data_IF_796662330362
#
_entry.id   IF_796662330362
#
_cell.length_a   1.000
_cell.length_b   1.000
_cell.length_c   1.000
_cell.angle_alpha   90.00
_cell.angle_beta   90.00
_cell.angle_gamma   90.00
#
_symmetry.space_group_name_H-M   'P 1'
#
loop_
_entity.id
_entity.type
_entity.pdbx_description
1 polymer ?
#
# COMPACT_ATOMS: atom_id res chain seq x y z
N UNK A 1 -18.32 -15.07 -29.51
CA UNK A 1 -18.51 -13.92 -30.71
C UNK A 1 -19.12 -12.97 -29.73
N UNK A 2 -18.51 -11.38 -29.53
CA UNK A 2 -18.81 -10.37 -28.93
C UNK A 2 -20.07 -9.71 -29.46
N UNK A 3 -21.37 -10.18 -28.42
CA UNK A 3 -22.53 -9.63 -28.67
C UNK A 3 -23.10 -8.06 -28.49
N UNK A 4 -24.19 -7.31 -29.17
CA UNK A 4 -23.93 -6.04 -29.31
C UNK A 4 -24.56 -5.25 -27.71
N UNK A 5 -25.67 -6.57 -27.11
CA UNK A 5 -25.57 -5.97 -25.48
C UNK A 5 -23.97 -5.74 -24.78
N UNK A 6 -23.39 -6.58 -25.06
CA UNK A 6 -22.01 -6.87 -24.63
C UNK A 6 -21.39 -5.37 -24.64
N UNK A 7 -21.17 -5.02 -26.12
CA UNK A 7 -20.98 -3.46 -26.59
C UNK A 7 -21.79 -1.95 -25.83
N UNK A 8 -22.63 -2.10 -25.84
CA UNK A 8 -23.85 -1.01 -25.12
C UNK A 8 -23.47 -1.19 -23.82
N UNK A 9 -23.15 -2.15 -23.03
CA UNK A 9 -22.87 -2.14 -21.84
C UNK A 9 -22.01 -1.93 -20.94
N UNK A 10 -20.82 -2.33 -22.08
CA UNK A 10 -19.29 -1.77 -22.32
C UNK A 10 -19.13 0.27 -22.41
N UNK A 11 -19.72 0.42 -23.81
CA UNK A 11 -19.87 1.76 -23.40
C UNK A 11 -20.62 2.53 -22.35
N UNK A 12 -21.84 2.03 -21.59
CA UNK A 12 -22.58 2.34 -20.26
C UNK A 12 -21.44 2.88 -19.60
N UNK A 13 -21.00 1.96 -19.45
CA UNK A 13 -19.83 1.58 -18.11
C UNK A 13 -18.58 2.24 -18.30
N UNK A 14 -18.11 2.82 -19.54
CA UNK A 14 -17.05 3.49 -19.82
C UNK A 14 -17.77 5.23 -19.71
N UNK A 15 -18.94 5.59 -20.24
CA UNK A 15 -19.33 7.29 -19.54
C UNK A 15 -19.89 6.89 -18.12
N UNK A 16 -19.90 6.04 -17.45
CA UNK A 16 -20.26 6.34 -16.39
C UNK A 16 -18.88 6.69 -15.38
N UNK A 17 -18.02 5.85 -15.56
CA UNK A 17 -16.37 5.96 -15.27
C UNK A 17 -15.87 7.18 -15.68
N UNK A 18 -15.99 7.74 -16.67
CA UNK A 18 -15.11 8.63 -17.56
C UNK A 18 -15.91 9.93 -16.89
N UNK A 19 -16.69 10.16 -15.94
CA UNK A 19 -17.76 10.93 -15.16
C UNK A 19 -16.89 11.28 -14.34
N UNK A 20 -16.25 10.59 -13.45
CA UNK A 20 -15.65 10.63 -12.59
C UNK A 20 -14.26 10.95 -12.10
N UNK A 21 -13.84 11.80 -13.20
CA UNK A 21 -12.46 12.10 -13.45
C UNK A 21 -12.44 13.63 -14.06
N UNK A 22 -12.52 14.23 -13.13
CA UNK A 22 -11.85 16.02 -13.54
C UNK A 22 -10.74 16.08 -13.18
N UNK A 23 -10.10 16.77 -13.89
CA UNK A 23 -8.43 17.46 -13.84
C UNK A 23 -8.20 18.62 -14.37
N UNK A 24 -6.84 19.41 -14.34
CA UNK A 24 -6.56 20.52 -14.88
C UNK A 24 -5.13 20.35 -14.51
N UNK A 25 -4.37 21.16 -15.84
CA UNK A 25 -3.00 21.08 -16.33
C UNK A 25 -2.84 22.71 -15.47
N UNK A 26 -1.43 22.01 -14.59
CA UNK A 26 -0.75 23.81 -13.93
C UNK A 26 1.05 23.69 -14.37
N UNK A 27 1.57 24.52 -14.24
CA UNK A 27 2.49 24.79 -14.49
C UNK A 27 3.45 25.45 -13.46
N UNK A 28 4.19 24.86 -12.67
CA UNK A 28 5.24 25.46 -11.27
C UNK A 28 6.73 25.96 -11.57
N UNK A 29 7.28 27.13 -11.30
CA UNK A 29 8.56 27.41 -10.98
C UNK A 29 9.13 26.27 -10.37
N UNK A 30 10.33 25.63 -10.37
CA UNK A 30 11.10 24.97 -9.35
C UNK A 30 11.54 25.71 -8.14
N UNK A 31 11.61 27.11 -8.00
CA UNK A 31 11.65 28.09 -7.24
C UNK A 31 9.89 28.02 -6.35
N UNK A 32 8.69 28.17 -7.14
CA UNK A 32 7.45 27.94 -6.44
C UNK A 32 7.36 26.29 -5.40
N UNK A 33 7.48 25.85 -6.48
CA UNK A 33 7.71 23.90 -6.00
C UNK A 33 8.28 23.47 -4.66
N UNK A 34 9.79 24.10 -4.83
CA UNK A 34 10.36 24.86 -3.72
C UNK A 34 9.69 24.89 -2.24
N UNK A 35 9.54 26.50 -2.38
CA UNK A 35 8.56 26.44 -1.81
C UNK A 35 7.31 26.39 -0.88
N UNK A 36 6.34 25.84 -2.10
CA UNK A 36 5.35 25.30 -1.52
C UNK A 36 5.24 24.29 -0.99
N UNK A 37 6.36 23.21 -1.23
CA UNK A 37 7.22 22.06 -0.37
C UNK A 37 7.37 22.24 1.04
N UNK A 38 8.14 23.28 0.86
CA UNK A 38 8.89 23.60 2.56
C UNK A 38 8.26 24.38 3.46
N UNK A 39 6.90 24.86 3.03
CA UNK A 39 5.76 26.03 3.65
C UNK A 39 4.76 24.77 4.27
N UNK A 40 4.72 23.21 3.72
CA UNK A 40 3.94 22.35 3.75
C UNK A 40 2.65 22.63 3.14
N UNK A 41 2.70 23.77 1.72
CA UNK A 41 1.44 23.73 1.36
C UNK A 41 1.25 22.89 0.30
N UNK A 42 2.18 21.91 -0.02
CA UNK A 42 1.96 20.54 -0.68
C UNK A 42 1.87 19.54 0.72
N UNK A 43 0.97 18.88 0.67
CA UNK A 43 0.43 17.72 1.68
C UNK A 43 1.03 16.55 0.98
N UNK A 44 1.97 15.84 2.40
CA UNK A 44 2.74 14.32 1.41
C UNK A 44 1.41 13.65 2.20
N UNK A 45 0.35 13.18 2.10
CA UNK A 45 -0.39 12.08 2.54
C UNK A 45 0.74 11.03 3.38
N UNK A 46 -0.01 10.78 4.77
CA UNK A 46 0.38 10.03 5.87
C UNK A 46 1.01 8.76 5.30
N UNK A 47 0.71 8.05 4.00
CA UNK A 47 0.91 6.95 3.40
C UNK A 47 2.05 6.98 2.20
N UNK A 48 2.23 8.43 2.01
CA UNK A 48 3.35 8.09 1.32
C UNK A 48 4.42 8.12 1.62
N UNK A 49 5.01 7.39 1.59
CA UNK A 49 6.62 7.20 1.29
C UNK A 49 7.43 8.00 2.10
N UNK A 50 8.44 7.52 3.58
CA UNK A 50 9.29 8.24 3.92
C UNK A 50 10.36 9.24 2.93
N UNK A 51 11.33 10.07 3.17
CA UNK A 51 12.32 10.14 1.71
C UNK A 51 12.92 8.79 1.76
N UNK A 52 12.61 7.57 0.62
CA UNK A 52 13.38 6.81 0.20
C UNK A 52 14.19 7.08 -0.83
N UNK A 53 14.79 8.01 -1.79
CA UNK A 53 15.24 7.80 -2.80
C UNK A 53 17.13 8.11 -2.08
N UNK A 54 17.57 7.11 -2.54
CA UNK A 54 18.96 7.29 -2.16
C UNK A 54 19.73 8.46 -2.76
N UNK A 55 21.18 8.73 -2.12
CA UNK A 55 21.84 10.29 -2.53
C UNK A 55 21.76 10.65 -3.89
N UNK A 56 22.75 9.40 -4.79
CA UNK A 56 22.93 8.70 -5.87
C UNK A 56 21.43 9.28 -6.17
N UNK A 57 20.43 8.67 -6.69
CA UNK A 57 19.38 8.90 -7.23
C UNK A 57 19.08 10.88 -7.32
N UNK A 58 18.76 11.20 -5.62
CA UNK A 58 18.85 12.42 -5.51
C UNK A 58 19.85 13.27 -6.60
N UNK A 59 21.22 13.06 -6.95
CA UNK A 59 22.04 13.48 -7.43
C UNK A 59 21.65 13.76 -8.92
N UNK A 60 21.17 12.45 -9.76
CA UNK A 60 21.33 12.56 -11.08
C UNK A 60 19.67 13.15 -11.16
N UNK A 61 18.58 13.35 -10.34
CA UNK A 61 17.67 14.01 -10.47
C UNK A 61 17.83 15.47 -11.02
N UNK A 62 18.89 15.95 -10.08
CA UNK A 62 19.28 17.43 -9.70
C UNK A 62 19.74 17.56 -11.23
N UNK A 63 20.77 16.46 -11.59
CA UNK A 63 21.29 16.95 -12.90
C UNK A 63 20.77 16.89 -14.16
N UNK A 64 19.55 15.89 -14.07
CA UNK A 64 18.41 15.98 -15.24
C UNK A 64 17.90 17.51 -15.21
N UNK A 65 17.39 18.00 -14.13
CA UNK A 65 17.17 19.65 -13.85
C UNK A 65 18.18 20.42 -14.53
N UNK A 66 19.23 20.28 -13.95
CA UNK A 66 20.83 21.21 -14.65
C UNK A 66 20.61 21.16 -15.97
N UNK A 67 20.50 19.99 -16.88
CA UNK A 67 20.97 19.80 -18.14
C UNK A 67 19.54 20.44 -18.99
N UNK A 68 18.29 20.44 -18.50
CA UNK A 68 17.07 20.62 -19.22
C UNK A 68 16.49 19.14 -19.45
N UNK A 69 16.51 18.52 -19.08
CA UNK A 69 15.87 17.22 -19.69
C UNK A 69 14.86 17.59 -18.91
N UNK A 70 13.48 16.90 -19.69
CA UNK A 70 11.68 17.05 -19.56
C UNK A 70 11.91 15.66 -18.42
N UNK A 71 11.39 16.67 -17.22
CA UNK A 71 10.64 16.08 -16.10
C UNK A 71 9.29 15.49 -16.13
N UNK A 72 9.19 14.06 -15.82
CA UNK A 72 7.76 13.86 -15.82
C UNK A 72 7.05 14.21 -15.05
N UNK A 73 5.32 14.75 -15.34
CA UNK A 73 4.45 15.65 -14.73
C UNK A 73 4.46 14.86 -13.06
N UNK A 74 4.27 15.90 -12.10
CA UNK A 74 3.87 15.92 -10.90
C UNK A 74 2.02 15.74 -11.16
N UNK A 75 1.93 14.66 -10.25
CA UNK A 75 0.40 14.34 -9.97
C UNK A 75 -0.22 14.67 -8.76
N UNK A 76 -1.36 15.69 -8.21
CA UNK A 76 -1.52 15.94 -7.08
C UNK A 76 -3.54 16.27 -6.85
N UNK A 77 -3.50 16.18 -6.30
CA UNK A 77 -5.26 15.82 -5.81
C UNK A 77 -5.66 17.53 -4.97
N UNK A 78 -6.59 18.06 -4.99
CA UNK A 78 -7.15 19.48 -4.42
C UNK A 78 -8.10 18.33 -3.47
N UNK A 79 -7.37 18.86 -1.88
CA UNK A 79 -8.51 18.74 -0.68
C UNK A 79 -9.64 19.39 -0.92
N UNK A 80 -11.18 18.70 -0.52
CA UNK A 80 -11.84 19.40 -0.41
C UNK A 80 -12.40 20.34 0.96
N UNK A 81 -11.60 19.69 1.79
CA UNK A 81 -11.78 20.24 3.32
C UNK A 81 -10.77 21.29 3.58
N UNK A 82 -9.45 21.33 2.49
CA UNK A 82 -8.45 21.97 3.26
C UNK A 82 -7.91 23.02 2.28
N UNK A 83 -8.52 22.71 0.89
CA UNK A 83 -8.02 23.77 -0.29
C UNK A 83 -6.88 23.09 -0.52
N UNK A 84 -5.75 22.36 -0.06
CA UNK A 84 -4.54 22.01 -0.13
C UNK A 84 -4.39 21.51 -1.27
N UNK A 85 -2.58 20.86 -2.06
CA UNK A 85 -2.76 20.36 -2.82
C UNK A 85 -1.77 19.07 -2.16
N UNK A 86 -2.71 17.69 -2.18
CA UNK A 86 -1.76 16.22 -1.73
C UNK A 86 -0.98 15.91 -3.16
N UNK A 87 0.28 15.41 -2.60
CA UNK A 87 1.09 14.71 -3.74
C UNK A 87 0.63 13.25 -3.74
N UNK A 88 -0.18 13.21 -5.51
CA UNK A 88 -0.56 11.77 -5.83
C UNK A 88 1.02 10.80 -6.10
N UNK A 89 1.54 11.68 -7.14
CA UNK A 89 3.12 11.23 -7.41
C UNK A 89 3.78 12.61 -7.90
N UNK A 90 5.45 11.89 -7.33
CA UNK A 90 6.44 12.86 -7.29
C UNK A 90 6.80 13.33 -6.50
N UNK A 91 6.31 12.99 -5.22
CA UNK A 91 6.62 13.66 -3.56
C UNK A 91 8.30 13.26 -3.70
N UNK A 92 9.15 12.41 -3.74
CA UNK A 92 10.78 12.10 -3.47
C UNK A 92 11.97 13.69 -4.84
N UNK A 93 11.04 13.83 -5.78
CA UNK A 93 10.93 14.50 -7.14
C UNK A 93 10.69 16.09 -6.50
N UNK A 94 10.11 16.28 -5.29
CA UNK A 94 9.53 17.66 -4.56
C UNK A 94 10.26 17.72 -3.68
N UNK A 95 10.53 16.55 -2.67
CA UNK A 95 11.49 16.69 -1.66
C UNK A 95 13.38 17.13 -1.59
N UNK A 96 13.43 16.02 -2.59
CA UNK A 96 14.77 16.51 -3.72
C UNK A 96 14.87 17.82 -4.14
N UNK A 97 14.02 18.70 -4.56
CA UNK A 97 13.59 20.29 -5.22
C UNK A 97 13.71 20.68 -4.01
N UNK A 98 13.13 20.76 -2.93
CA UNK A 98 13.26 20.89 -1.43
C UNK A 98 14.69 20.80 -0.43
N UNK A 99 15.30 19.85 -1.15
CA UNK A 99 16.33 19.76 -0.36
C UNK A 99 17.73 20.74 -0.69
N UNK A 100 17.61 20.51 -2.00
CA UNK A 100 18.55 21.17 -2.67
C UNK A 100 18.39 22.72 -3.27
N UNK A 101 17.44 22.91 -3.42
CA UNK A 101 16.56 24.30 -3.69
C UNK A 101 17.16 25.55 -2.08
N UNK A 102 16.43 24.36 -1.10
CA UNK A 102 16.41 25.80 0.24
C UNK A 102 17.28 25.09 1.35
N UNK A 103 17.65 23.36 1.20
CA UNK A 103 17.91 22.83 2.25
C UNK A 103 19.88 22.77 1.74
N UNK A 104 20.46 21.49 2.18
CA UNK A 104 21.60 21.25 2.49
C UNK A 104 22.29 20.24 1.45
N UNK A 105 21.56 19.90 0.56
CA UNK A 105 21.78 18.41 -0.67
C UNK A 105 23.19 18.86 -1.08
N UNK A 106 23.76 17.83 -0.62
CA UNK A 106 25.15 18.14 -1.74
C UNK A 106 24.84 16.79 -2.62
N UNK A 107 25.41 17.39 -3.74
CA UNK A 107 25.59 16.47 -5.16
C UNK A 107 27.00 15.53 -4.79
N UNK A 108 25.85 14.35 -4.89
CA UNK A 108 27.13 13.30 -5.07
C UNK A 108 27.56 13.04 -6.58
N UNK A 109 28.10 11.35 -6.26
CA UNK A 109 28.28 10.50 -8.33
C UNK A 109 27.55 11.41 -9.25
N UNK A 110 27.77 11.73 -10.00
CA UNK A 110 26.75 12.37 -11.37
C UNK A 110 27.52 11.41 -12.72
N UNK A 111 26.70 11.27 -13.53
CA UNK A 111 27.11 10.90 -14.66
C UNK A 111 27.41 11.29 -15.57
N UNK A 112 27.25 12.74 -15.35
CA UNK A 112 27.46 13.67 -16.81
C UNK A 112 28.06 14.76 -16.44
N UNK A 113 27.60 15.28 -15.03
CA UNK A 113 28.07 16.61 -14.53
C UNK A 113 29.30 16.54 -13.62
N UNK A 114 30.08 15.32 -13.47
CA UNK A 114 31.19 15.11 -12.90
C UNK A 114 31.77 16.76 -11.78
N UNK A 115 32.01 17.51 -12.64
CA UNK A 115 32.27 18.83 -12.23
C UNK A 115 31.26 19.63 -11.23
N UNK A 116 30.47 19.22 -10.71
CA UNK A 116 29.47 19.83 -9.99
C UNK A 116 29.06 18.78 -8.52
N UNK A 117 29.82 17.72 -8.79
CA UNK A 117 30.55 16.59 -7.30
C UNK A 117 30.51 17.14 -5.99
N UNK A 118 30.18 17.24 -4.87
CA UNK A 118 30.67 17.64 -3.84
C UNK A 118 29.58 19.32 -3.77
N UNK A 119 29.32 19.85 -4.90
CA UNK A 119 28.46 21.46 -4.70
C UNK A 119 27.14 21.01 -4.37
N UNK A 120 26.79 22.34 -3.31
CA UNK A 120 25.36 22.67 -3.09
C UNK A 120 25.01 23.68 -4.26
N UNK A 121 23.33 24.03 -4.24
CA UNK A 121 22.73 24.79 -4.92
C UNK A 121 23.72 26.46 -4.41
N UNK A 122 24.08 26.68 -3.84
CA UNK A 122 24.35 27.97 -3.19
C UNK A 122 25.92 28.29 -4.00
N UNK A 123 26.58 27.22 -4.17
CA UNK A 123 27.92 26.98 -4.82
C UNK A 123 27.63 27.17 -6.46
N UNK A 124 27.04 27.25 -6.98
CA UNK A 124 26.55 27.71 -8.78
C UNK A 124 26.37 28.80 -8.94
N UNK A 125 27.02 29.22 -9.97
CA UNK A 125 27.17 30.41 -10.81
C UNK A 125 25.64 31.24 -10.16
N UNK A 126 25.51 32.27 -9.79
CA UNK A 126 23.95 33.30 -9.80
C UNK A 126 23.23 33.00 -11.03
N UNK A 127 23.56 32.89 -12.39
CA UNK A 127 23.10 33.18 -13.57
C UNK A 127 22.38 31.76 -13.56
N UNK A 128 22.96 30.59 -13.45
CA UNK A 128 22.51 29.44 -13.19
C UNK A 128 21.29 28.81 -11.99
N UNK A 129 21.63 29.39 -10.99
CA UNK A 129 20.74 29.25 -9.99
C UNK A 129 19.53 30.20 -10.37
N UNK A 130 19.23 31.31 -11.06
CA UNK A 130 18.02 31.60 -12.18
C UNK A 130 17.83 30.79 -12.96
N UNK A 131 18.68 30.42 -13.68
CA UNK A 131 17.81 28.99 -14.84
C UNK A 131 17.45 28.25 -14.24
N UNK A 132 17.70 27.55 -12.87
CA UNK A 132 17.06 26.56 -12.62
C UNK A 132 15.46 26.90 -11.67
N UNK A 133 15.72 27.77 -10.80
CA UNK A 133 14.31 28.59 -10.21
C UNK A 133 13.19 28.78 -11.27
N UNK A 134 13.78 29.09 -12.07
CA UNK A 134 12.85 29.95 -13.16
C UNK A 134 12.30 28.77 -14.66
N UNK A 135 12.86 27.34 -13.97
CA UNK A 135 12.68 26.14 -15.43
C UNK A 135 10.88 25.48 -14.39
N UNK A 136 10.26 25.46 -15.15
CA UNK A 136 9.02 24.82 -15.21
C UNK A 136 9.12 23.60 -14.76
N UNK A 137 7.84 23.00 -14.44
CA UNK A 137 7.76 21.04 -14.31
C UNK A 137 5.91 21.44 -14.14
N UNK A 138 5.50 20.67 -15.17
CA UNK A 138 4.03 20.64 -15.33
C UNK A 138 3.82 19.51 -14.29
N UNK A 139 2.62 19.97 -14.15
CA UNK A 139 1.69 19.36 -12.89
C UNK A 139 0.18 18.90 -13.74
N UNK A 140 -0.61 17.88 -13.09
CA UNK A 140 -1.94 17.61 -13.14
C UNK A 140 -2.50 17.07 -11.70
N UNK A 141 -3.88 18.52 -11.75
CA UNK A 141 -4.23 18.51 -10.59
C UNK A 141 -5.85 17.86 -10.34
N UNK A 142 -6.08 16.59 -9.83
CA UNK A 142 -7.41 16.39 -9.57
C UNK A 142 -8.06 17.18 -8.73
N UNK A 143 -9.08 17.59 -9.31
CA UNK A 143 -9.84 18.07 -8.82
C UNK A 143 -10.49 17.89 -7.73
N UNK A 144 -11.47 18.22 -6.65
CA UNK A 144 -12.39 17.94 -5.64
C UNK A 144 -13.30 16.89 -6.22
N UNK A 145 -14.09 17.15 -6.96
CA UNK A 145 -15.24 16.58 -7.70
C UNK A 145 -14.42 15.13 -7.66
N UNK A 146 -13.48 14.74 -8.32
CA UNK A 146 -13.10 13.64 -8.26
C UNK A 146 -13.42 12.33 -7.28
N UNK A 147 -14.25 11.35 -7.46
CA UNK A 147 -14.70 10.61 -5.99
C UNK A 147 -13.17 9.97 -5.83
N UNK A 148 -13.29 9.69 -4.17
CA UNK A 148 -12.13 8.79 -3.67
C UNK A 148 -12.07 7.44 -4.46
N UNK A 149 -12.17 6.97 -5.49
CA UNK A 149 -12.32 5.49 -6.16
C UNK A 149 -11.67 5.69 -7.07
N UNK A 150 -11.86 6.98 -8.00
CA UNK A 150 -11.44 7.44 -8.85
C UNK A 150 -9.86 7.67 -8.50
N UNK A 151 -9.35 8.55 -7.56
CA UNK A 151 -8.32 9.06 -6.93
C UNK A 151 -7.61 7.87 -6.71
N UNK A 152 -7.84 6.38 -6.14
CA UNK A 152 -7.57 5.36 -5.71
C UNK A 152 -6.92 4.59 -7.15
N UNK A 153 -7.87 4.65 -8.01
CA UNK A 153 -7.46 3.80 -9.40
C UNK A 153 -6.54 4.63 -10.29
N UNK A 154 -6.57 5.87 -10.29
CA UNK A 154 -5.74 6.54 -11.02
C UNK A 154 -4.20 6.73 -10.25
N UNK A 155 -4.39 6.69 -8.64
CA UNK A 155 -2.96 6.52 -8.20
C UNK A 155 -2.29 5.30 -8.38
N UNK A 156 -3.10 3.77 -8.28
CA UNK A 156 -2.74 2.44 -8.36
C UNK A 156 -1.72 2.85 -9.87
N UNK A 157 -2.38 3.24 -11.03
CA UNK A 157 -2.10 3.18 -12.43
C UNK A 157 -1.27 4.33 -12.88
N UNK A 158 -0.74 5.43 -12.29
CA UNK A 158 0.23 6.13 -12.26
C UNK A 158 2.00 5.94 -11.78
N UNK A 159 1.64 5.09 -10.70
CA UNK A 159 2.22 4.35 -9.85
C UNK A 159 2.97 3.26 -10.63
N UNK A 160 2.42 2.56 -11.82
CA UNK A 160 2.94 1.67 -12.27
C UNK A 160 4.07 1.53 -12.89
N UNK A 161 4.74 2.68 -13.19
CA UNK A 161 6.06 2.75 -14.25
C UNK A 161 7.27 4.08 -13.26
N UNK A 162 7.19 3.80 -11.83
CA UNK A 162 8.09 3.90 -10.56
C UNK A 162 7.94 2.92 -9.40
N UNK A 163 8.90 2.94 -8.85
CA UNK A 163 9.17 1.48 -7.45
C UNK A 163 7.72 1.77 -6.84
N UNK A 164 6.33 0.77 -7.29
CA UNK A 164 5.53 1.05 -6.92
C UNK A 164 5.28 0.89 -5.34
N UNK A 165 4.36 2.14 -5.17
CA UNK A 165 3.89 2.18 -3.87
C UNK A 165 3.06 0.59 -3.54
N UNK A 166 2.82 -0.48 -2.80
CA UNK A 166 2.33 -1.24 -2.22
C UNK A 166 0.94 -0.87 -1.82
N UNK A 167 0.03 -2.12 -2.55
CA UNK A 167 -1.28 -1.82 -2.37
C UNK A 167 -1.46 -1.51 -0.85
N UNK A 168 -0.99 -1.71 0.06
CA UNK A 168 -1.42 -1.43 1.67
C UNK A 168 -1.14 -0.09 1.25
N UNK A 169 0.19 0.58 1.51
CA UNK A 169 0.54 1.54 1.44
C UNK A 169 -0.35 2.90 0.40
N UNK A 170 -1.06 2.40 -0.07
CA UNK A 170 -2.41 3.52 -0.88
C UNK A 170 -3.51 3.30 -0.46
N UNK A 171 -3.95 2.17 0.17
CA UNK A 171 -5.48 1.88 0.87
C UNK A 171 -5.00 2.87 1.95
N UNK A 172 -3.83 2.84 3.04
CA UNK A 172 -3.23 3.59 4.18
C UNK A 172 -3.55 5.41 3.81
N UNK A 173 -3.10 5.41 3.11
CA UNK A 173 -3.67 7.20 2.47
C UNK A 173 -4.92 7.13 1.70
N UNK A 174 -5.47 6.80 1.39
CA UNK A 174 -6.84 6.67 1.28
C UNK A 174 -7.94 6.53 1.90
N UNK A 175 -7.56 5.91 3.10
CA UNK A 175 -8.70 5.61 4.00
C UNK A 175 -7.72 5.70 5.45
N UNK A 176 -8.32 7.15 6.31
CA UNK A 176 -7.94 7.53 7.26
C UNK A 176 -8.97 6.83 8.31
N UNK A 177 -8.99 6.41 9.36
CA UNK A 177 -9.74 5.92 10.27
C UNK A 177 -9.91 5.09 11.49
N UNK A 178 -10.48 4.94 12.27
CA UNK A 178 -10.27 3.91 13.35
C UNK A 178 -9.96 2.20 12.67
N UNK A 179 -10.55 1.71 12.02
CA UNK A 179 -9.73 0.76 11.60
C UNK A 179 -8.95 0.30 10.86
N UNK A 180 -8.40 1.55 10.32
CA UNK A 180 -6.70 1.54 9.81
C UNK A 180 -5.99 1.50 10.86
N UNK A 181 -6.39 2.59 11.92
CA UNK A 181 -5.27 2.58 13.53
C UNK A 181 -5.29 1.46 14.07
N UNK A 182 -6.71 0.76 14.07
CA UNK A 182 -6.21 -0.59 14.82
C UNK A 182 -5.58 -2.00 13.65
N UNK A 183 -5.54 -1.32 12.04
CA UNK A 183 -4.48 -2.78 11.36
C UNK A 183 -3.38 -1.80 11.42
N UNK A 184 -2.74 -0.83 11.80
CA UNK A 184 -1.73 -0.33 11.58
C UNK A 184 -1.00 -0.85 13.41
N UNK A 185 -2.14 -0.84 14.22
CA UNK A 185 -1.35 -1.34 15.46
C UNK A 185 -1.11 -2.57 15.62
N UNK A 186 -2.33 -3.65 15.31
CA UNK A 186 -1.67 -5.11 15.25
C UNK A 186 -0.59 -5.88 14.07
N UNK A 187 -0.34 -4.45 13.46
CA UNK A 187 0.83 -4.93 12.20
C UNK A 187 2.15 -4.71 12.94
N UNK A 188 2.27 -3.86 14.22
CA UNK A 188 3.34 -3.26 15.50
C UNK A 188 3.28 -4.81 15.86
N UNK A 189 2.52 -5.31 16.59
CA UNK A 189 2.51 -6.46 17.67
C UNK A 189 3.36 -7.78 17.67
N UNK A 190 4.20 -7.30 18.65
CA UNK A 190 5.26 -8.08 18.78
C UNK A 190 5.33 -9.11 18.42
N UNK A 191 4.43 -9.89 19.13
CA UNK A 191 4.04 -11.11 18.81
C UNK A 191 3.31 -11.70 17.62
N UNK A 192 3.12 -10.82 16.87
CA UNK A 192 2.27 -11.24 15.40
C UNK A 192 4.06 -10.67 14.17
N UNK A 193 4.75 -9.70 14.71
CA UNK A 193 5.92 -9.43 14.26
C UNK A 193 7.04 -11.11 14.11
N UNK A 194 6.50 -11.53 15.14
CA UNK A 194 7.71 -12.85 15.33
C UNK A 194 7.11 -14.27 14.62
N UNK A 195 5.59 -14.08 14.52
CA UNK A 195 5.01 -15.00 13.83
C UNK A 195 5.13 -14.64 12.23
N UNK A 196 4.84 -13.81 11.64
CA UNK A 196 4.95 -13.14 10.30
C UNK A 196 6.26 -12.41 10.40
N UNK A 197 7.27 -12.76 10.28
CA UNK A 197 8.29 -12.09 9.75
C UNK A 197 8.10 -11.82 7.67
N UNK A 198 8.81 -10.70 8.11
CA UNK A 198 8.92 -10.03 6.49
C UNK A 198 10.03 -9.34 5.84
N UNK A 199 10.69 -9.65 5.11
CA UNK A 199 11.87 -9.18 4.83
C UNK A 199 11.98 -7.11 4.76
N UNK A 200 12.86 -6.95 5.47
CA UNK A 200 13.10 -5.25 6.26
C UNK A 200 12.41 -4.45 4.38
N UNK A 201 12.94 -4.58 3.10
CA UNK A 201 12.48 -4.11 2.10
C UNK A 201 10.84 -4.42 2.07
N UNK A 202 9.80 -5.33 2.11
CA UNK A 202 8.97 -5.43 2.81
C UNK A 202 8.22 -4.98 3.57
N UNK A 203 8.73 -5.02 4.48
CA UNK A 203 8.40 -4.26 6.11
C UNK A 203 8.04 -2.87 5.69
N UNK A 204 9.03 -1.90 5.03
CA UNK A 204 8.79 -0.70 4.25
C UNK A 204 8.24 -0.53 3.60
N UNK A 205 7.70 -1.50 2.69
CA UNK A 205 6.12 -1.77 2.19
C UNK A 205 4.97 -2.26 2.77
N UNK A 206 4.93 -2.31 4.17
CA UNK A 206 3.76 -2.50 4.91
C UNK A 206 3.16 -3.62 4.65
N UNK A 207 3.62 -4.85 4.13
CA UNK A 207 3.58 -6.03 4.31
C UNK A 207 2.74 -6.71 5.46
N UNK A 208 2.99 -6.30 6.58
CA UNK A 208 2.15 -6.51 7.89
C UNK A 208 0.85 -6.01 7.97
N UNK A 209 0.63 -4.80 7.38
CA UNK A 209 -0.89 -3.96 7.05
C UNK A 209 -1.64 -4.47 6.46
N UNK A 210 -0.97 -5.30 5.46
CA UNK A 210 -1.64 -5.76 4.51
C UNK A 210 -1.95 -7.37 5.01
N UNK A 211 -1.46 -8.06 5.59
CA UNK A 211 -1.54 -9.75 6.18
C UNK A 211 -3.08 -9.17 7.14
N UNK A 212 -2.76 -8.17 7.90
CA UNK A 212 -3.63 -7.85 8.95
C UNK A 212 -5.36 -7.93 8.44
N UNK A 213 -4.84 -6.63 7.37
CA UNK A 213 -6.19 -6.22 6.67
C UNK A 213 -6.83 -7.76 5.84
N UNK A 214 -6.16 -8.31 4.96
CA UNK A 214 -6.57 -9.47 4.64
C UNK A 214 -7.13 -10.83 5.84
N UNK A 215 -6.44 -10.35 6.86
CA UNK A 215 -7.30 -11.72 7.83
C UNK A 215 -8.56 -10.76 8.02
N UNK A 216 -9.40 -9.72 8.47
CA UNK A 216 -10.13 -9.36 8.77
C UNK A 216 -11.06 -9.35 7.22
N UNK A 217 -10.75 -9.00 5.93
CA UNK A 217 -11.63 -8.90 5.33
C UNK A 217 -12.06 -10.28 4.87
N UNK A 218 -11.71 -11.44 5.07
CA UNK A 218 -11.46 -12.85 4.74
C UNK A 218 -12.31 -13.64 5.78
N UNK A 219 -11.86 -13.06 6.97
CA UNK A 219 -12.57 -13.69 8.23
C UNK A 219 -14.25 -13.25 7.94
N UNK A 220 -14.79 -12.20 7.81
CA UNK A 220 -15.89 -11.60 7.69
C UNK A 220 -16.79 -11.69 6.61
N UNK A 221 -16.33 -12.72 5.42
CA UNK A 221 -16.86 -13.29 3.98
C UNK A 221 -16.05 -12.89 2.93
N UNK A 222 -16.61 -13.47 2.03
CA UNK A 222 -16.13 -12.67 0.67
C UNK A 222 -17.49 -12.71 -0.27
N UNK A 223 -18.30 -11.84 0.44
CA UNK A 223 -19.01 -11.08 -0.20
C UNK A 223 -18.60 -9.92 -0.98
N UNK A 224 -18.99 -10.08 -2.58
CA UNK A 224 -18.32 -9.42 -3.28
C UNK A 224 -17.15 -9.76 -4.32
N UNK A 225 -16.28 -10.49 -3.76
CA UNK A 225 -15.31 -10.40 -4.12
C UNK A 225 -15.50 -11.47 -5.72
N UNK A 226 -14.27 -11.14 -6.61
CA UNK A 226 -14.41 -10.80 -7.68
C UNK A 226 -12.93 -11.06 -8.56
N UNK A 227 -12.21 -12.35 -7.83
CA UNK A 227 -10.93 -13.10 -7.93
C UNK A 227 -9.58 -11.16 -7.99
N UNK A 228 -10.20 -10.45 -7.27
CA UNK A 228 -9.28 -9.31 -6.89
C UNK A 228 -9.27 -8.81 -5.64
N UNK A 229 -8.41 -8.87 -5.41
CA UNK A 229 -7.75 -8.95 -3.57
C UNK A 229 -7.60 -7.39 -3.52
N UNK A 230 -6.94 -6.32 -3.90
CA UNK A 230 -7.01 -5.23 -3.88
C UNK A 230 -8.03 -4.04 -3.74
N UNK A 231 -9.43 -4.47 -4.81
CA UNK A 231 -10.12 -3.83 -4.74
C UNK A 231 -11.16 -4.06 -3.93
N UNK A 232 -11.44 -5.73 -3.27
CA UNK A 232 -11.95 -5.98 -2.00
C UNK A 232 -11.69 -5.47 -1.04
N UNK A 233 -10.21 -5.47 -0.69
CA UNK A 233 -9.85 -5.41 0.75
C UNK A 233 -10.07 -3.31 0.76
N UNK A 234 -9.90 -2.60 -0.69
CA UNK A 234 -10.18 -1.16 0.26
C UNK A 234 -11.55 -1.01 0.24
N UNK A 235 -12.97 -1.59 -0.48
CA UNK A 235 -13.85 -1.44 -0.39
C UNK A 235 -14.05 -2.22 1.31
N UNK A 236 -13.77 -3.18 1.55
CA UNK A 236 -14.22 -3.51 3.08
C UNK A 236 -13.41 -2.37 4.18
N UNK A 237 -11.98 -2.48 3.94
CA UNK A 237 -11.21 -1.51 5.04
C UNK A 237 -11.82 0.14 5.36
N UNK A 238 -12.86 0.69 4.06
CA UNK A 238 -13.76 1.98 3.50
C UNK A 238 -15.33 1.03 4.86
N UNK A 239 -15.98 0.36 4.51
CA UNK A 239 -16.78 0.05 5.16
C UNK A 239 -16.67 0.21 6.53
N UNK A 240 -15.53 -0.43 6.94
CA UNK A 240 -15.27 -0.93 8.49
C UNK A 240 -14.56 0.58 8.74
N UNK A 241 -14.24 1.23 8.76
CA UNK A 241 -14.00 2.50 9.36
C UNK A 241 -15.56 3.08 9.35
N UNK A 242 -15.93 3.53 8.40
CA UNK A 242 -16.95 4.00 8.92
C UNK A 242 -18.57 3.41 9.70
N UNK A 243 -18.30 1.67 10.03
CA UNK A 243 -18.69 1.07 10.85
C UNK A 243 -18.04 1.00 12.55
N UNK A 244 -16.75 1.30 12.59
CA UNK A 244 -16.08 1.45 14.02
C UNK A 244 -16.56 3.32 14.20
N UNK A 245 -16.19 4.21 13.55
CA UNK A 245 -17.11 5.04 13.87
C UNK A 245 -18.49 5.34 14.36
N UNK A 246 -19.36 4.63 13.95
CA UNK A 246 -20.62 4.30 14.48
C UNK A 246 -20.42 3.77 15.63
N UNK A 247 -20.19 2.31 15.67
CA UNK A 247 -20.37 1.35 16.45
C UNK A 247 -18.30 0.88 17.06
N UNK A 248 -17.85 2.47 18.01
CA UNK A 248 -17.07 2.10 18.63
C UNK A 248 -16.02 1.14 19.83
N UNK A 249 -16.96 0.27 19.98
CA UNK A 249 -17.00 -0.91 21.08
C UNK A 249 -16.77 -2.15 20.33
N UNK A 250 -16.58 -2.07 18.95
CA UNK A 250 -16.52 -2.94 18.21
C UNK A 250 -14.81 -3.22 17.65
N UNK A 251 -14.38 -2.18 17.55
CA UNK A 251 -12.85 -2.27 17.68
C UNK A 251 -11.90 -2.80 18.40
N UNK A 252 -12.54 -2.78 20.04
CA UNK A 252 -12.28 -4.19 20.63
C UNK A 252 -12.13 -5.46 20.53
N UNK A 253 -13.62 -5.41 19.94
CA UNK A 253 -14.02 -6.87 19.64
C UNK A 253 -12.82 -7.59 18.65
N UNK A 254 -12.72 -6.82 17.51
CA UNK A 254 -11.92 -7.02 16.35
C UNK A 254 -10.45 -7.34 17.14
N UNK A 255 -9.52 -6.58 17.98
CA UNK A 255 -8.26 -6.41 18.59
C UNK A 255 -8.35 -7.97 19.34
N UNK A 256 -9.59 -8.25 19.95
CA UNK A 256 -8.86 -9.74 20.57
C UNK A 256 -9.02 -10.56 19.67
N UNK A 257 -10.02 -10.79 18.65
CA UNK A 257 -10.11 -11.97 17.93
C UNK A 257 -8.94 -12.24 17.09
N UNK A 258 -8.13 -11.41 16.48
CA UNK A 258 -7.38 -11.20 16.28
C UNK A 258 -6.13 -11.49 17.18
N UNK A 259 -6.28 -10.97 18.06
CA UNK A 259 -4.96 -11.82 19.24
C UNK A 259 -5.43 -13.20 19.50
N UNK A 260 -6.06 -13.37 20.03
CA UNK A 260 -6.60 -15.02 20.43
C UNK A 260 -6.45 -15.57 19.13
N UNK A 261 -6.70 -15.40 18.10
CA UNK A 261 -6.09 -16.04 16.62
C UNK A 261 -4.42 -16.14 16.79
N UNK A 262 -4.08 -15.03 16.58
CA UNK A 262 -2.65 -15.07 16.89
C UNK A 262 -1.62 -15.75 17.90
N UNK A 263 -2.40 -16.10 19.32
CA UNK A 263 -2.18 -16.90 20.09
C UNK A 263 -2.14 -18.49 19.92
N UNK A 264 -3.29 -18.41 19.37
CA UNK A 264 -3.67 -19.73 18.87
C UNK A 264 -2.63 -20.68 17.79
N UNK A 265 -2.42 -19.98 16.72
CA UNK A 265 -1.19 -20.01 15.99
C UNK A 265 -0.23 -19.88 16.06
N UNK A 266 0.47 -19.44 17.29
CA UNK A 266 1.73 -19.59 18.07
C UNK A 266 1.87 -21.53 18.94
N UNK A 267 0.64 -21.62 19.55
CA UNK A 267 1.12 -22.50 20.31
C UNK A 267 0.74 -24.20 19.47
N UNK A 268 -0.20 -24.02 18.10
CA UNK A 268 -0.40 -24.90 17.66
C UNK A 268 0.72 -24.90 16.48
N UNK A 269 1.23 -23.94 15.52
CA UNK A 269 1.43 -24.01 14.47
C UNK A 269 3.27 -23.90 14.34
N UNK A 270 4.20 -24.65 14.67
CA UNK A 270 5.71 -24.44 15.25
C UNK A 270 6.67 -23.25 14.31
N UNK A 271 6.11 -23.34 13.44
CA UNK A 271 6.59 -22.34 12.46
C UNK A 271 6.18 -21.01 11.82
N UNK A 272 4.89 -20.90 12.76
CA UNK A 272 3.87 -19.59 12.51
C UNK A 272 3.68 -19.62 11.08
N UNK A 273 4.14 -18.38 10.08
CA UNK A 273 3.46 -18.85 8.87
C UNK A 273 4.20 -18.83 8.03
N UNK A 274 5.61 -18.87 8.35
CA UNK A 274 6.99 -19.54 7.85
C UNK A 274 6.80 -21.04 6.55
N UNK A 275 7.73 -21.17 5.91
CA UNK A 275 7.50 -22.63 5.30
C UNK A 275 8.64 -23.01 5.88
N UNK A 276 9.11 -22.59 6.81
CA UNK A 276 10.91 -23.56 7.04
C UNK A 276 11.02 -22.69 8.93
N UNK A 277 11.44 -23.51 9.52
CA UNK A 277 12.40 -22.93 11.02
C UNK A 277 12.95 -21.41 10.52
N UNK A 278 13.57 -21.82 9.49
CA UNK A 278 14.85 -20.05 9.02
C UNK A 278 13.88 -19.32 8.07
N UNK A 279 13.12 -19.18 7.66
CA UNK A 279 12.21 -18.45 6.38
C UNK A 279 12.12 -17.04 6.83
N UNK A 280 12.24 -16.22 6.38
CA UNK A 280 12.10 -14.42 6.74
C UNK A 280 11.48 -14.27 5.91
N UNK A 281 10.54 -14.79 5.59
CA UNK A 281 9.02 -14.33 4.62
C UNK A 281 8.14 -15.28 4.78
N UNK A 282 6.83 -14.57 4.91
CA UNK A 282 5.20 -15.11 5.25
C UNK A 282 4.07 -14.89 3.74
N UNK A 283 4.52 -16.26 2.99
CA UNK A 283 4.08 -15.92 1.83
C UNK A 283 2.16 -15.66 2.18
N UNK A 284 1.72 -14.93 1.22
CA UNK A 284 0.47 -14.43 1.61
C UNK A 284 -0.99 -15.95 1.97
N UNK A 285 -0.74 -16.45 0.50
CA UNK A 285 -1.68 -17.54 0.90
C UNK A 285 -1.48 -18.47 2.04
N UNK A 286 -0.19 -18.84 2.27
CA UNK A 286 0.09 -19.42 3.45
C UNK A 286 -0.52 -19.11 4.96
N UNK A 287 -0.28 -17.66 5.19
CA UNK A 287 -1.03 -16.87 5.95
C UNK A 287 -2.73 -16.90 6.06
N UNK A 288 -3.11 -16.24 4.83
CA UNK A 288 -4.27 -16.60 4.90
C UNK A 288 -4.90 -18.43 5.22
N UNK A 289 -4.43 -19.17 4.22
CA UNK A 289 -4.98 -20.49 4.97
C UNK A 289 -4.76 -20.43 6.55
N UNK A 290 -3.66 -20.33 7.21
CA UNK A 290 -3.32 -20.51 8.81
C UNK A 290 -4.11 -19.48 9.68
N UNK A 291 -4.00 -18.44 9.20
CA UNK A 291 -4.64 -17.31 10.05
C UNK A 291 -6.15 -17.54 10.10
N UNK A 292 -7.02 -17.51 8.81
CA UNK A 292 -8.08 -17.66 8.59
C UNK A 292 -8.83 -18.69 9.32
N UNK A 293 -8.29 -19.86 8.53
CA UNK A 293 -8.70 -21.08 8.46
C UNK A 293 -8.90 -21.58 10.30
N UNK A 294 -7.42 -21.00 11.00
CA UNK A 294 -7.43 -20.93 12.59
C UNK A 294 -8.72 -20.59 13.01
N UNK A 295 -9.02 -18.99 12.83
CA UNK A 295 -10.06 -18.44 13.42
C UNK A 295 -11.56 -19.15 13.33
N UNK A 296 -11.80 -19.36 11.85
CA UNK A 296 -12.90 -19.71 11.46
C UNK A 296 -13.56 -21.40 12.12
N UNK A 297 -11.79 -21.94 12.57
CA UNK A 297 -12.02 -23.22 13.71
C UNK A 297 -12.50 -22.87 14.43
N UNK A 298 -11.92 -22.24 15.60
CA UNK A 298 -12.18 -21.16 16.54
C UNK A 298 -13.50 -20.77 17.04
N UNK A 299 -13.84 -20.36 15.95
CA UNK A 299 -15.63 -20.27 15.76
C UNK A 299 -16.34 -21.32 15.92
N UNK A 300 -15.98 -22.35 15.11
CA UNK A 300 -16.64 -23.34 14.97
C UNK A 300 -16.84 -24.15 16.24
N UNK A 301 -15.12 -24.41 16.82
CA UNK A 301 -15.55 -24.85 18.73
C UNK A 301 -14.29 -24.17 18.99
N UNK A 302 -14.69 -23.34 20.32
CA UNK A 302 -13.75 -22.49 21.13
C UNK A 302 -13.13 -23.60 21.79
N UNK A 303 -12.98 -24.23 22.21
CA UNK A 303 -12.32 -25.41 22.94
C UNK A 303 -10.68 -25.70 22.76
N UNK A 304 -10.77 -25.78 21.37
CA UNK A 304 -9.77 -25.26 20.81
C UNK A 304 -8.45 -24.78 21.23
N UNK A 305 -9.54 -23.24 21.37
CA UNK A 305 -8.38 -22.77 22.27
C UNK A 305 -7.27 -22.96 23.67
N UNK A 306 -7.92 -23.98 23.67
CA UNK A 306 -7.28 -24.69 25.46
C UNK A 306 -6.57 -26.52 24.84
N UNK A 307 -7.19 -26.73 23.66
CA UNK A 307 -6.77 -27.96 23.37
C UNK A 307 -5.33 -28.66 22.87
N UNK A 308 -4.65 -29.21 22.98
CA UNK A 308 -3.44 -29.98 22.38
C UNK A 308 -4.30 -30.41 20.72
N UNK A 309 -3.56 -29.43 20.06
CA UNK A 309 -3.85 -29.76 18.44
C UNK A 309 -2.45 -29.98 17.57
N UNK A 310 -2.24 -31.30 17.16
CA UNK A 310 -1.46 -32.01 16.16
C UNK A 310 -1.35 -31.30 14.76
N UNK A 311 -0.26 -30.75 14.05
CA UNK A 311 -0.53 -30.21 12.83
C UNK A 311 -0.06 -29.97 12.22
N UNK A 312 1.46 -31.27 12.50
CA UNK A 312 2.70 -32.09 12.28
C UNK A 312 2.30 -32.40 10.80
N UNK A 313 1.45 -33.57 10.77
CA UNK A 313 1.16 -34.92 10.19
C UNK A 313 0.75 -34.11 9.01
N UNK A 314 -0.19 -32.72 8.33
CA UNK A 314 -0.34 -32.29 7.53
C UNK A 314 0.13 -30.28 6.83
N UNK A 315 0.35 -30.15 8.08
CA UNK A 315 1.13 -28.34 7.50
C UNK A 315 2.47 -28.30 6.25
N UNK A 316 3.26 -29.67 6.92
CA UNK A 316 4.14 -29.78 5.73
C UNK A 316 3.80 -30.73 4.50
N UNK A 317 2.69 -31.44 4.10
CA UNK A 317 2.17 -31.75 3.13
C UNK A 317 2.10 -31.62 1.98
N UNK A 318 1.95 -32.51 0.70
CA UNK A 318 1.56 -31.97 -0.57
C UNK A 318 0.71 -30.98 -0.73
N UNK A 319 -0.75 -31.55 0.04
CA UNK A 319 -1.77 -31.45 0.10
C UNK A 319 -1.55 -29.79 0.37
N UNK A 320 -1.02 -29.64 1.39
CA UNK A 320 -1.18 -27.80 1.79
C UNK A 320 -0.20 -27.36 1.16
N UNK A 321 0.68 -27.47 0.52
CA UNK A 321 1.94 -27.05 -0.15
C UNK A 321 0.81 -26.47 -1.19
N UNK A 322 0.13 -27.29 -2.32
CA UNK A 322 0.18 -27.31 -3.48
C UNK A 322 -1.49 -26.22 -3.23
N UNK A 323 -2.22 -26.12 -2.03
CA UNK A 323 -3.47 -25.16 -1.88
C UNK A 323 -2.64 -23.65 -1.22
N UNK A 324 -1.65 -23.47 -1.30
CA UNK A 324 -0.27 -22.86 -0.49
C UNK A 324 0.10 -22.19 -1.74
N UNK A 325 0.29 -22.63 -2.37
CA UNK A 325 0.73 -22.17 -3.70
C UNK A 325 0.93 -20.72 -4.59
N UNK A 326 0.90 -20.25 -5.42
CA UNK A 326 1.56 -19.05 -6.32
C UNK A 326 0.16 -18.71 -6.70
N UNK A 327 0.73 -20.33 -8.01
CA UNK A 327 -0.40 -20.17 -9.03
C UNK A 327 -1.98 -19.77 -9.15
N UNK A 328 -2.00 -18.70 -10.00
CA UNK A 328 -3.99 -18.82 -9.42
C UNK A 328 -4.59 -17.84 -8.14
N UNK A 329 -3.61 -17.87 -6.89
CA UNK A 329 -3.84 -17.78 -5.75
C UNK A 329 -4.92 -16.99 -4.75
N UNK A 330 -5.25 -15.88 -6.25
CA UNK A 330 -6.31 -15.16 -5.89
C UNK A 330 -7.77 -15.91 -6.52
N UNK A 331 -7.90 -16.69 -7.00
CA UNK A 331 -8.98 -16.73 -8.00
C UNK A 331 -9.96 -17.77 -6.04
N UNK A 332 -11.14 -17.13 -6.41
CA UNK A 332 -12.04 -17.57 -5.45
C UNK A 332 -12.32 -19.04 -4.81
N UNK A 333 -11.69 -19.59 -5.71
CA UNK A 333 -12.05 -20.88 -5.19
C UNK A 333 -11.33 -21.62 -4.84
N UNK A 334 -9.66 -20.75 -5.10
CA UNK A 334 -8.59 -21.47 -4.30
C UNK A 334 -8.36 -20.95 -3.27
N UNK A 335 -9.07 -19.27 -2.95
CA UNK A 335 -8.90 -18.43 -1.97
C UNK A 335 -9.68 -19.59 -1.02
N UNK A 336 -10.95 -19.95 -1.26
CA UNK A 336 -12.18 -20.78 0.00
C UNK A 336 -11.66 -22.13 0.39
N UNK A 337 -10.82 -22.87 -0.82
CA UNK A 337 -9.81 -24.15 -0.28
C UNK A 337 -9.47 -24.09 0.60
N UNK A 338 -8.35 -23.23 0.26
CA UNK A 338 -6.99 -23.01 1.29
C UNK A 338 -7.60 -22.83 2.98
N UNK A 339 -8.69 -21.28 2.97
CA UNK A 339 -9.59 -21.43 4.17
C UNK A 339 -10.27 -22.22 4.88
N UNK A 340 -10.96 -23.28 3.81
CA UNK A 340 -11.74 -24.33 4.65
C UNK A 340 -10.28 -25.75 5.02
N UNK A 341 -9.77 -25.68 4.09
CA UNK A 341 -8.31 -26.98 4.00
C UNK A 341 -8.30 -26.95 5.85
N UNK A 342 -7.67 -25.61 6.28
CA UNK A 342 -6.57 -25.54 7.61
C UNK A 342 -7.87 -26.01 8.74
N UNK A 343 -8.93 -24.92 8.71
CA UNK A 343 -10.31 -25.03 9.56
C UNK A 343 -10.90 -26.84 9.72
N UNK A 344 -11.34 -27.53 8.06
CA UNK A 344 -11.50 -28.47 8.35
C UNK A 344 -10.29 -29.36 9.33
N UNK A 345 -9.15 -29.33 8.95
CA UNK A 345 -8.20 -30.13 9.64
C UNK A 345 -7.99 -30.11 11.12
N UNK A 346 -8.15 -28.60 11.07
CA UNK A 346 -8.34 -28.40 12.88
C UNK A 346 -9.78 -28.57 13.29
N UNK A 347 -10.76 -29.18 12.70
CA UNK A 347 -12.11 -29.42 13.60
C UNK A 347 -11.99 -31.08 13.13
N UNK A 348 -10.67 -31.91 12.59
CA UNK A 348 -10.75 -33.35 12.31
C UNK A 348 -12.16 -33.77 11.58
N UNK A 349 -12.49 -32.69 10.25
CA UNK A 349 -13.25 -33.88 9.33
C UNK A 349 -12.82 -33.60 8.01
#
# INVERSE_FOLDING_TARGET
MITEEQVNAAESQIVEQSKRIEFYLTEYSVELLATKMHSKEFVIPAYQRDDTWEPARKSRFIESLLMGLPIPFLFFWESPETGKLEIVDGSQRLRTIDQFILGDLTLGELDTLSELEGMQFRDLPASRQRKINNRSIRGIVLSEHADEQARFDLFDRINTGSKIANKAEVRRGALVGPFLDLVIELAREHAFEKLAPVPEKENKLREREELVTRFFAFSDGLAGYKDRVSPFLFAYAKAMNAHFVDNPADVQLYRERFLNTMAFVRRVFPHGFRRTVTGIATPHARFEAIAIGSFLALEANPELATQDTDVSGWVTGADFREITGSDGANVMKKLVGRLHFVRDKLLGV
#
